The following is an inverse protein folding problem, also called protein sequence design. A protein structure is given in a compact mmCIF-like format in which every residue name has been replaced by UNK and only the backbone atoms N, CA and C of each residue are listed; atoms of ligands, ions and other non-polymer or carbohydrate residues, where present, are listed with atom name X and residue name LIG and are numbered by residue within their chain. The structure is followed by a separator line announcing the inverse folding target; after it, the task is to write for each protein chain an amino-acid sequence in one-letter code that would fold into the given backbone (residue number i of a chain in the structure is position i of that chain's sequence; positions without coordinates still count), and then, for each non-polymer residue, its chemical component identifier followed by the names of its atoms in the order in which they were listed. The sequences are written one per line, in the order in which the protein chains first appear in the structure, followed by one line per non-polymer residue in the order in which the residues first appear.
data_IF_470251611717
#
_entry.id   IF_470251611717
#
_cell.length_a   1.000
_cell.length_b   1.000
_cell.length_c   1.000
_cell.angle_alpha   90.00
_cell.angle_beta   90.00
_cell.angle_gamma   90.00
#
_symmetry.space_group_name_H-M   'P 1'
#
loop_
_entity.id
_entity.type
_entity.pdbx_description
1 polymer ?
#
# COMPACT_ATOMS: atom_id res chain seq x y z
N UNK A 1 6.87 2.69 16.03
CA UNK A 1 5.36 3.10 15.40
C UNK A 1 6.01 3.73 14.39
N UNK A 2 5.95 2.97 12.94
CA UNK A 2 5.91 3.17 11.82
C UNK A 2 4.80 4.40 11.58
N UNK A 3 4.94 5.17 10.10
CA UNK A 3 4.09 5.71 9.41
C UNK A 3 2.40 5.17 9.49
N UNK A 4 1.52 5.57 9.41
CA UNK A 4 0.41 4.83 8.72
C UNK A 4 0.04 4.82 7.11
N UNK A 5 -0.67 3.90 7.27
CA UNK A 5 -0.95 3.51 5.44
C UNK A 5 -1.52 4.58 5.35
N UNK A 6 -2.19 5.70 5.29
CA UNK A 6 -2.72 7.29 4.81
C UNK A 6 -1.25 8.00 4.70
N UNK A 7 -0.76 7.64 5.80
CA UNK A 7 0.77 8.59 5.54
C UNK A 7 1.36 8.01 4.47
N UNK A 8 1.82 6.39 4.18
CA UNK A 8 2.46 6.30 3.15
C UNK A 8 1.58 6.35 2.03
N UNK A 9 0.82 6.32 1.56
CA UNK A 9 -0.27 6.21 0.40
C UNK A 9 -0.04 7.28 0.28
N UNK A 10 0.06 8.43 0.59
CA UNK A 10 0.14 9.86 -0.16
C UNK A 10 1.67 10.36 -0.34
N UNK A 11 2.34 9.58 -0.16
CA UNK A 11 3.74 9.66 -0.80
C UNK A 11 3.53 9.08 -1.94
N UNK A 12 3.46 8.21 -2.98
CA UNK A 12 2.85 7.49 -3.97
C UNK A 12 2.10 8.05 -4.41
N UNK A 13 2.72 8.21 -6.01
CA UNK A 13 1.94 8.95 -7.05
C UNK A 13 1.05 8.97 -7.24
N UNK A 14 -0.07 10.07 -7.50
CA UNK A 14 -1.21 9.90 -7.19
C UNK A 14 -1.62 9.28 -8.66
N UNK A 15 -1.07 8.74 -9.89
CA UNK A 15 -1.51 8.21 -10.96
C UNK A 15 -1.54 6.47 -10.92
N UNK A 16 -0.50 6.32 -9.80
CA UNK A 16 -0.27 4.39 -8.98
C UNK A 16 -1.62 4.33 -8.47
N UNK A 17 -1.52 5.28 -7.22
CA UNK A 17 -2.85 5.32 -6.48
C UNK A 17 -4.17 5.40 -7.15
N UNK A 18 -4.81 5.59 -8.35
CA UNK A 18 -6.07 5.69 -9.02
C UNK A 18 -6.14 4.13 -9.85
N UNK A 19 -4.32 4.13 -10.48
CA UNK A 19 -4.32 2.42 -10.76
C UNK A 19 -5.02 1.68 -10.09
N UNK A 20 -4.38 1.47 -8.82
CA UNK A 20 -4.12 0.53 -7.85
C UNK A 20 -5.47 0.08 -7.32
N UNK A 21 -6.08 1.53 -7.03
CA UNK A 21 -7.45 1.38 -6.20
C UNK A 21 -9.10 1.63 -7.43
N UNK A 22 -8.71 1.62 -9.16
CA UNK A 22 -9.41 1.51 -9.69
C UNK A 22 -10.46 0.30 -9.52
N UNK A 23 -11.79 0.50 -9.72
CA UNK A 23 -12.83 -0.16 -9.61
C UNK A 23 -13.23 -0.57 -7.80
N UNK A 24 -11.86 -0.77 -7.31
CA UNK A 24 -11.83 -0.54 -5.65
C UNK A 24 -12.33 0.47 -4.43
N UNK A 25 -12.81 1.61 -4.58
CA UNK A 25 -12.52 2.69 -3.89
C UNK A 25 -13.21 2.88 -2.85
N UNK A 26 -14.09 2.30 -2.90
CA UNK A 26 -15.43 1.42 -1.88
C UNK A 26 -14.65 0.93 -0.29
N UNK A 27 -13.69 0.10 -0.38
CA UNK A 27 -13.34 -1.18 -0.09
C UNK A 27 -12.15 -0.52 0.58
N UNK A 28 -11.34 -1.48 1.98
CA UNK A 28 -10.33 -1.29 2.62
C UNK A 28 -9.30 -1.49 1.48
N UNK A 29 -8.05 -1.47 1.36
CA UNK A 29 -7.05 -1.24 0.86
C UNK A 29 -6.64 -2.66 1.04
N UNK A 30 -6.36 -3.54 -0.03
CA UNK A 30 -5.81 -4.57 -0.30
C UNK A 30 -4.50 -4.92 0.28
N UNK A 31 -3.83 -6.16 0.81
CA UNK A 31 -1.94 -6.34 0.62
C UNK A 31 -2.00 -6.77 -0.62
N UNK A 32 -2.54 -6.80 -2.16
CA UNK A 32 -1.61 -7.17 -2.85
C UNK A 32 -1.86 -5.88 -3.57
N UNK A 33 -2.67 -5.32 -3.35
CA UNK A 33 -3.20 -3.94 -3.84
C UNK A 33 -1.22 -2.81 -3.72
N UNK A 34 -0.83 -3.23 -2.36
CA UNK A 34 0.23 -3.07 -1.80
C UNK A 34 1.56 -3.18 -2.34
N UNK A 35 1.51 -4.66 -2.50
CA UNK A 35 2.62 -5.52 -3.37
C UNK A 35 2.47 -5.63 -4.70
N UNK A 36 1.36 -4.79 -5.24
CA UNK A 36 1.62 -3.86 -6.50
C UNK A 36 2.58 -2.65 -6.97
N UNK A 37 2.35 -2.14 -5.65
CA UNK A 37 3.18 -0.72 -5.75
C UNK A 37 4.44 -0.94 -5.40
N UNK A 38 4.67 -2.20 -4.68
CA UNK A 38 5.93 -2.41 -4.38
C UNK A 38 6.83 -3.10 -5.64
N UNK A 39 5.99 -3.67 -5.99
CA UNK A 39 6.88 -4.05 -7.36
C UNK A 39 7.49 -3.13 -8.69
N UNK A 40 6.02 -2.00 -8.64
CA UNK A 40 6.21 -0.67 -9.49
C UNK A 40 7.18 0.00 -9.03
N UNK A 41 7.58 0.46 -7.67
CA UNK A 41 8.47 1.09 -7.16
C UNK A 41 9.69 0.21 -7.33
N UNK A 42 10.14 -0.88 -7.29
CA UNK A 42 11.25 -1.54 -7.28
C UNK A 42 11.70 -1.43 -9.08
N UNK A 43 10.74 -1.48 -9.88
CA UNK A 43 10.79 -0.96 -11.76
C UNK A 43 11.32 0.21 -11.74
N UNK A 44 10.71 1.10 -11.18
CA UNK A 44 10.81 2.67 -11.06
C UNK A 44 12.50 2.78 -10.28
N UNK A 45 13.31 2.03 -10.07
CA UNK A 45 14.07 2.13 -9.21
C UNK A 45 13.93 3.38 -7.61
N UNK A 46 12.49 3.12 -7.16
CA UNK A 46 12.26 3.83 -5.93
C UNK A 46 12.06 3.20 -4.90
N UNK A 47 12.85 1.96 -4.79
CA UNK A 47 13.07 1.06 -3.36
C UNK A 47 12.91 2.01 -2.10
N UNK A 48 13.25 2.93 -2.12
CA UNK A 48 13.17 4.13 -0.70
C UNK A 48 12.02 4.49 -0.17
N UNK A 49 11.01 4.25 -1.35
CA UNK A 49 8.96 4.72 -1.04
C UNK A 49 8.20 3.60 -0.68
N UNK A 50 9.03 2.17 -0.39
CA UNK A 50 8.49 0.90 0.01
C UNK A 50 8.01 1.27 1.47
N UNK A 51 7.12 0.78 2.09
CA UNK A 51 6.90 0.42 3.31
C UNK A 51 7.96 -0.62 4.29
N UNK A 52 8.50 -0.74 4.75
CA UNK A 52 8.92 -1.93 5.84
C UNK A 52 8.33 -2.48 6.43
N UNK A 53 8.56 -3.99 6.17
CA UNK A 53 8.11 -4.98 6.71
C UNK A 53 7.07 -5.09 8.21
N UNK A 54 8.02 -4.15 8.93
CA UNK A 54 6.97 -3.86 9.96
C UNK A 54 5.80 -2.79 9.98
N UNK A 55 6.33 -1.85 9.24
CA UNK A 55 4.81 -1.18 8.96
C UNK A 55 3.81 -2.21 8.11
N UNK A 56 4.11 -2.72 7.09
CA UNK A 56 3.33 -3.84 6.82
C UNK A 56 2.16 -4.63 7.62
N UNK A 57 2.77 -5.55 8.35
CA UNK A 57 2.90 -5.77 9.79
C UNK A 57 1.26 -5.39 10.29
N UNK A 58 2.31 -4.10 11.12
CA UNK A 58 1.52 -2.98 11.88
C UNK A 58 -0.03 -2.88 10.61
N UNK A 59 0.11 -2.29 9.72
CA UNK A 59 -0.97 -2.42 8.73
C UNK A 59 -2.23 -3.17 8.82
N UNK A 60 -1.56 -4.49 8.47
CA UNK A 60 -2.63 -6.19 8.70
C UNK A 60 -2.78 -6.04 9.89
N UNK A 61 -2.24 -6.09 10.76
CA UNK A 61 -2.59 -6.58 12.61
C UNK A 61 -3.43 -5.05 13.11
N UNK A 62 -3.45 -4.00 12.94
CA UNK A 62 -4.23 -3.11 13.24
C UNK A 62 -5.48 -2.97 12.39
N UNK A 63 -5.74 -3.43 11.07
CA UNK A 63 -6.60 -3.48 10.11
C UNK A 63 -6.78 -2.01 9.55
N UNK A 64 -5.67 -1.67 8.96
CA UNK A 64 -6.02 -0.51 8.19
C UNK A 64 -5.65 -0.84 6.89
N UNK A 65 -5.58 -1.98 6.59
CA UNK A 65 -5.31 -2.93 4.88
C UNK A 65 -5.91 -4.15 5.42
N UNK A 66 -6.76 -4.97 4.65
CA UNK A 66 -7.02 -6.56 4.63
C UNK A 66 -6.00 -7.19 4.10
N UNK A 67 -5.45 -8.34 4.50
CA UNK A 67 -5.05 -9.47 3.75
C UNK A 67 -5.47 -10.24 2.95
N UNK A 68 -6.54 -10.38 3.33
CA UNK A 68 -7.32 -11.29 2.25
C UNK A 68 -8.63 -10.82 2.00
N UNK A 69 -9.64 -10.62 1.43
CA UNK A 69 -11.11 -10.68 1.25
C UNK A 69 -11.69 -12.22 1.19
N UNK A 70 -12.30 -12.21 2.24
CA UNK A 70 -13.24 -13.80 2.02
C UNK A 70 -14.30 -13.24 1.18
#
# INVERSE_FOLDING_TARGET
MGRTFDQWWNTIPADVRSKVRAGDEGNKPLLNQINWVWVKNLMDKRADLNPTAAELLDWVTSGQIDAMRK
#
